data_IF_563432927678
#
_entry.id   IF_563432927678
#
_cell.length_a   1.000
_cell.length_b   1.000
_cell.length_c   1.000
_cell.angle_alpha   90.00
_cell.angle_beta   90.00
_cell.angle_gamma   90.00
#
_symmetry.space_group_name_H-M   'P 1'
#
loop_
_entity.id
_entity.type
_entity.pdbx_description
1 polymer ?
#
# COMPACT_ATOMS: atom_id res chain seq x y z
N UNK A 1 -21.03 -18.11 -17.03
CA UNK A 1 -19.97 -17.00 -17.90
C UNK A 1 -19.51 -16.59 -16.12
N UNK A 2 -18.03 -16.19 -16.30
CA UNK A 2 -17.66 -15.05 -15.26
C UNK A 2 -17.72 -13.71 -15.86
N UNK A 3 -17.94 -12.92 -15.16
CA UNK A 3 -17.92 -11.44 -15.52
C UNK A 3 -17.20 -10.84 -15.16
N UNK A 4 -16.20 -10.43 -15.40
CA UNK A 4 -15.21 -9.45 -14.56
C UNK A 4 -15.00 -7.87 -14.90
N UNK A 5 -15.71 -7.48 -13.91
CA UNK A 5 -15.60 -5.73 -14.29
C UNK A 5 -14.65 -5.15 -13.75
N UNK A 6 -13.62 -4.30 -14.33
CA UNK A 6 -12.16 -3.85 -13.34
C UNK A 6 -12.65 -1.94 -13.73
N UNK A 7 -11.58 -1.70 -12.37
CA UNK A 7 -11.74 -0.38 -12.17
C UNK A 7 -10.09 -0.11 -12.29
N UNK A 8 -9.78 1.09 -12.16
CA UNK A 8 -8.49 1.67 -12.18
C UNK A 8 -8.91 2.89 -10.86
N UNK A 9 -7.43 2.81 -10.32
CA UNK A 9 -6.84 3.53 -9.60
C UNK A 9 -7.11 4.89 -9.34
N UNK A 10 -7.43 5.60 -10.71
CA UNK A 10 -7.44 6.87 -10.95
C UNK A 10 -8.84 7.01 -10.83
N UNK A 11 -9.83 6.52 -11.23
CA UNK A 11 -11.15 6.36 -11.67
C UNK A 11 -11.75 6.39 -10.53
N UNK A 12 -11.25 5.22 -9.40
CA UNK A 12 -11.92 5.20 -8.10
C UNK A 12 -11.71 6.40 -7.44
N UNK A 13 -10.61 7.03 -7.53
CA UNK A 13 -9.98 7.85 -6.68
C UNK A 13 -11.20 9.04 -6.86
N UNK A 14 -11.60 9.37 -8.48
CA UNK A 14 -12.25 10.26 -8.63
C UNK A 14 -13.94 10.11 -8.52
N UNK A 15 -13.98 8.83 -8.67
CA UNK A 15 -15.40 8.41 -8.13
C UNK A 15 -15.83 8.89 -6.48
N UNK A 16 -14.73 8.11 -5.65
CA UNK A 16 -14.56 8.67 -4.23
C UNK A 16 -14.74 10.44 -3.87
N UNK A 17 -14.11 11.39 -4.71
CA UNK A 17 -14.02 12.81 -4.81
C UNK A 17 -15.55 13.14 -4.94
N UNK A 18 -15.74 12.89 -6.20
CA UNK A 18 -17.27 12.92 -6.33
C UNK A 18 -18.60 12.88 -5.39
N UNK A 19 -18.09 11.52 -5.00
CA UNK A 19 -19.41 11.00 -3.77
C UNK A 19 -19.08 12.10 -2.74
N UNK A 20 -18.14 11.89 -2.43
CA UNK A 20 -18.16 13.07 -1.12
C UNK A 20 -18.76 14.20 -1.50
N UNK A 21 -18.01 14.94 -2.40
CA UNK A 21 -18.80 16.43 -2.67
C UNK A 21 -20.10 16.52 -3.00
N UNK A 22 -20.80 15.74 -3.50
CA UNK A 22 -22.16 15.62 -3.98
C UNK A 22 -23.13 15.48 -2.40
N UNK A 23 -22.14 14.77 -1.76
CA UNK A 23 -22.99 14.10 -0.25
C UNK A 23 -22.80 15.11 0.94
N UNK A 24 -21.60 16.22 0.38
CA UNK A 24 -21.11 17.53 1.46
C UNK A 24 -22.52 18.52 0.72
N UNK A 25 -22.58 18.38 -0.28
CA UNK A 25 -23.64 19.41 -0.88
C UNK A 25 -25.76 18.13 -0.13
N UNK A 26 -25.39 17.75 0.14
CA UNK A 26 -26.61 17.32 0.81
C UNK A 26 -27.46 16.28 -0.31
N UNK A 27 -27.16 16.23 -1.65
CA UNK A 27 -27.76 15.16 -2.30
C UNK A 27 -28.28 13.80 -1.57
N UNK A 28 -29.40 13.58 -2.69
CA UNK A 28 -29.78 12.00 -2.08
C UNK A 28 -29.36 10.76 -2.86
N UNK A 29 -28.88 9.87 -2.28
CA UNK A 29 -28.08 8.68 -2.70
C UNK A 29 -28.74 7.99 -4.40
N UNK A 30 -29.73 8.49 -4.80
CA UNK A 30 -30.20 8.46 -6.25
C UNK A 30 -30.06 9.29 -7.22
N UNK A 31 -29.41 10.94 -6.85
CA UNK A 31 -28.87 11.89 -7.63
C UNK A 31 -27.48 11.63 -7.60
N UNK A 32 -27.27 11.09 -6.61
CA UNK A 32 -25.61 10.89 -6.39
C UNK A 32 -24.67 9.77 -7.75
N UNK A 33 -26.24 9.19 -7.55
CA UNK A 33 -25.70 7.63 -8.23
C UNK A 33 -25.20 8.23 -9.84
N UNK A 34 -27.31 8.63 -10.32
CA UNK A 34 -27.43 9.34 -11.61
C UNK A 34 -25.94 10.17 -11.93
N UNK A 35 -25.32 11.23 -11.05
CA UNK A 35 -24.39 12.41 -11.21
C UNK A 35 -23.39 11.47 -11.51
N UNK A 36 -22.50 10.59 -11.09
CA UNK A 36 -21.76 9.33 -10.80
C UNK A 36 -21.65 8.93 -12.38
N UNK A 37 -22.71 8.19 -12.68
CA UNK A 37 -23.06 7.54 -14.10
C UNK A 37 -23.21 8.07 -15.32
N UNK A 38 -23.39 9.71 -15.47
CA UNK A 38 -23.25 10.44 -16.27
C UNK A 38 -22.28 11.20 -16.57
N UNK A 39 -21.12 11.43 -15.30
CA UNK A 39 -19.74 12.00 -15.64
C UNK A 39 -18.79 10.61 -15.63
N UNK A 40 -18.97 9.81 -15.58
CA UNK A 40 -18.26 8.81 -15.83
C UNK A 40 -18.47 7.81 -16.65
N UNK A 41 -20.28 8.15 -17.37
CA UNK A 41 -20.55 7.00 -18.59
C UNK A 41 -21.05 5.84 -18.41
N UNK A 42 -21.23 5.74 -16.90
CA UNK A 42 -21.69 4.55 -16.52
C UNK A 42 -23.47 4.16 -16.35
N UNK A 43 -23.40 3.00 -16.74
CA UNK A 43 -24.90 2.39 -16.87
C UNK A 43 -25.41 1.58 -15.62
N UNK A 44 -26.87 0.95 -15.74
CA UNK A 44 -26.91 0.29 -14.76
C UNK A 44 -26.42 -0.15 -13.54
N UNK A 45 -26.25 -1.57 -13.65
CA UNK A 45 -25.29 -1.74 -12.12
C UNK A 45 -23.97 -1.45 -11.87
N UNK A 46 -23.30 -1.06 -13.49
CA UNK A 46 -21.93 -0.80 -13.45
C UNK A 46 -21.71 0.23 -12.11
N UNK A 47 -22.76 1.32 -12.37
CA UNK A 47 -22.81 2.53 -11.26
C UNK A 47 -22.62 2.06 -10.17
N UNK A 48 -23.30 0.70 -9.22
CA UNK A 48 -22.99 0.62 -8.02
C UNK A 48 -22.02 -0.25 -7.94
N UNK A 49 -21.15 -1.19 -8.91
CA UNK A 49 -20.43 -1.65 -8.88
C UNK A 49 -18.73 -0.86 -8.43
N UNK A 50 -19.11 0.56 -9.52
CA UNK A 50 -17.94 1.42 -8.91
C UNK A 50 -18.33 2.36 -7.92
N UNK A 51 -19.11 2.62 -7.36
CA UNK A 51 -19.53 3.09 -5.98
C UNK A 51 -19.25 2.09 -4.79
N UNK A 52 -19.99 0.69 -5.06
CA UNK A 52 -18.82 -0.12 -3.95
C UNK A 52 -17.67 -0.12 -4.08
N UNK A 53 -16.89 -0.08 -4.99
CA UNK A 53 -15.58 -0.46 -5.15
C UNK A 53 -14.69 0.32 -5.16
N UNK A 54 -15.13 1.78 -4.87
CA UNK A 54 -14.71 3.39 -4.88
C UNK A 54 -14.34 3.27 -3.05
N UNK A 55 -15.14 2.73 -2.47
CA UNK A 55 -15.51 2.33 -1.02
C UNK A 55 -14.71 1.31 -0.40
N UNK A 56 -14.60 0.30 -1.09
CA UNK A 56 -13.22 -0.65 -0.38
C UNK A 56 -12.24 -0.03 -0.69
N UNK A 57 -11.96 0.68 -2.21
CA UNK A 57 -10.85 1.18 -2.15
C UNK A 57 -10.06 2.43 -1.47
N UNK A 58 -10.90 3.19 -0.56
CA UNK A 58 -11.11 4.12 -0.16
C UNK A 58 -9.63 3.92 1.24
N UNK A 59 -9.46 3.09 1.81
CA UNK A 59 -8.60 3.07 2.87
C UNK A 59 -6.84 2.61 2.55
N UNK A 60 -7.63 2.09 1.03
CA UNK A 60 -5.56 1.53 0.48
C UNK A 60 -5.36 2.02 -0.28
N UNK A 61 -3.56 2.60 0.05
CA UNK A 61 -2.82 3.11 -0.54
C UNK A 61 -2.02 2.80 -1.77
N UNK A 62 -2.11 1.35 -1.70
CA UNK A 62 -1.20 1.04 -3.22
C UNK A 62 -1.87 -0.06 -3.77
N UNK A 63 -3.24 0.46 -4.20
CA UNK A 63 -4.21 0.20 -5.31
C UNK A 63 -3.70 -0.66 -6.49
N UNK A 64 -4.01 -1.56 -7.08
CA UNK A 64 -3.46 -1.17 -8.59
C UNK A 64 -4.78 -1.51 -9.36
N UNK A 65 -5.86 -2.24 -8.97
CA UNK A 65 -7.10 -2.10 -9.67
C UNK A 65 -8.08 -3.03 -8.70
N UNK A 66 -9.59 -2.81 -8.61
CA UNK A 66 -10.44 -3.40 -8.18
C UNK A 66 -11.38 -4.53 -8.93
N UNK A 67 -10.98 -5.61 -9.09
CA UNK A 67 -12.01 -6.64 -9.99
C UNK A 67 -13.36 -7.08 -9.33
N UNK A 68 -14.48 -6.79 -9.62
CA UNK A 68 -15.46 -7.31 -9.53
C UNK A 68 -15.99 -8.10 -10.34
N UNK A 69 -16.72 -9.76 -9.62
CA UNK A 69 -16.41 -10.94 -9.67
C UNK A 69 -18.12 -11.19 -9.85
N UNK A 70 -19.06 -11.77 -10.51
CA UNK A 70 -20.01 -12.36 -10.38
C UNK A 70 -20.20 -14.06 -10.78
N UNK A 71 -20.49 -15.10 -9.62
CA UNK A 71 -19.70 -16.17 -9.50
C UNK A 71 -21.21 -17.06 -10.24
N UNK A 72 -21.20 -18.35 -11.12
CA UNK A 72 -22.57 -19.08 -11.18
C UNK A 72 -22.64 -19.28 -10.02
N UNK A 73 -24.29 -20.24 -10.20
CA UNK A 73 -25.30 -21.10 -8.85
C UNK A 73 -23.70 -22.12 -8.30
N UNK A 74 -23.37 -22.64 -7.28
CA UNK A 74 -22.91 -23.52 -6.64
C UNK A 74 -20.74 -23.23 -6.79
N UNK A 75 -20.45 -22.14 -7.66
CA UNK A 75 -19.18 -21.71 -7.68
C UNK A 75 -18.76 -20.90 -6.41
N UNK A 76 -17.84 -21.69 -5.16
CA UNK A 76 -17.60 -20.93 -4.41
C UNK A 76 -16.24 -19.73 -4.56
N UNK A 77 -16.68 -18.71 -4.14
CA UNK A 77 -15.84 -17.25 -4.40
C UNK A 77 -14.45 -17.64 -3.88
N UNK A 78 -13.22 -17.45 -4.40
CA UNK A 78 -11.71 -17.64 -3.29
C UNK A 78 -12.39 -16.93 -2.28
N UNK A 79 -11.32 -16.73 -1.59
CA UNK A 79 -10.83 -16.28 -0.04
C UNK A 79 -11.18 -14.75 -0.23
N UNK A 80 -9.70 -14.44 -1.23
CA UNK A 80 -9.62 -13.36 -1.59
C UNK A 80 -10.63 -12.12 -2.23
N UNK A 81 -11.63 -12.18 -2.69
CA UNK A 81 -12.49 -11.84 -2.75
C UNK A 81 -14.02 -11.83 -1.36
N UNK A 82 -14.05 -10.18 -1.21
CA UNK A 82 -15.31 -9.68 -0.78
C UNK A 82 -17.01 -9.67 -0.82
N UNK A 83 -17.47 -10.21 -0.35
CA UNK A 83 -18.72 -10.25 -0.77
C UNK A 83 -19.39 -8.85 -0.19
N UNK A 84 -19.87 -8.45 -1.02
CA UNK A 84 -21.17 -6.71 -0.94
C UNK A 84 -22.50 -6.92 -1.61
N UNK A 85 -23.64 -6.94 -1.11
CA UNK A 85 -24.79 -7.65 -1.60
C UNK A 85 -24.55 -8.75 -2.19
N UNK A 86 -24.72 -8.71 -3.33
CA UNK A 86 -24.69 -10.41 -4.14
C UNK A 86 -23.72 -10.28 -5.02
N UNK A 87 -22.86 -9.10 -4.88
CA UNK A 87 -21.76 -9.06 -5.73
C UNK A 87 -19.93 -9.27 -5.02
N UNK A 88 -18.78 -9.83 -5.60
CA UNK A 88 -17.91 -10.16 -5.25
C UNK A 88 -16.65 -9.29 -5.98
N UNK A 89 -15.85 -8.69 -5.36
CA UNK A 89 -14.80 -7.67 -5.33
C UNK A 89 -13.70 -7.97 -4.57
N UNK A 90 -12.21 -7.49 -5.68
CA UNK A 90 -10.99 -8.15 -5.42
C UNK A 90 -10.47 -7.14 -5.32
N UNK A 91 -9.92 -6.37 -4.24
CA UNK A 91 -8.63 -5.29 -4.11
C UNK A 91 -7.87 -5.89 -4.13
N UNK A 92 -7.09 -5.71 -5.62
CA UNK A 92 -5.27 -6.07 -5.71
C UNK A 92 -4.73 -4.80 -5.53
N UNK A 93 -3.71 -4.88 -4.34
CA UNK A 93 -2.61 -4.19 -4.39
C UNK A 93 -1.44 -4.69 -4.71
N UNK A 94 -0.61 -3.36 -4.91
CA UNK A 94 0.98 -3.79 -5.46
C UNK A 94 1.60 -4.41 -4.07
N UNK A 95 2.00 -5.73 -4.08
CA UNK A 95 2.24 -6.50 -2.84
C UNK A 95 3.59 -5.78 -2.75
N UNK A 96 3.49 -4.45 -1.54
CA UNK A 96 5.04 -4.87 -0.33
C UNK A 96 4.98 -6.47 -0.20
N UNK A 97 6.50 -7.01 -0.79
CA UNK A 97 6.87 -8.15 -0.18
C UNK A 97 6.78 -7.96 1.14
N UNK A 98 6.39 -8.69 1.97
CA UNK A 98 5.94 -9.27 3.20
C UNK A 98 7.55 -8.82 3.45
N UNK A 99 7.83 -7.70 4.23
CA UNK A 99 9.22 -7.45 5.08
C UNK A 99 8.96 -8.68 6.44
N UNK A 100 9.63 -9.49 5.56
CA UNK A 100 10.19 -10.39 6.66
C UNK A 100 10.55 -10.08 7.93
N UNK A 101 9.43 -10.45 9.27
CA UNK A 101 9.39 -9.93 10.95
C UNK A 101 11.10 -11.04 10.97
N UNK A 102 11.72 -10.24 11.17
CA UNK A 102 13.39 -10.47 11.38
C UNK A 102 12.95 -11.52 12.83
N UNK A 103 13.08 -12.65 12.85
CA UNK A 103 13.02 -13.30 14.25
C UNK A 103 13.52 -13.09 14.93
N UNK A 104 12.76 -12.50 15.96
CA UNK A 104 13.95 -12.28 17.60
C UNK A 104 14.71 -13.25 17.82
N UNK A 105 16.14 -13.26 17.45
CA UNK A 105 16.76 -14.03 17.85
C UNK A 105 17.33 -14.23 19.30
N UNK A 106 16.82 -15.18 19.79
CA UNK A 106 16.99 -15.33 21.30
C UNK A 106 18.52 -14.90 21.24
N UNK A 107 18.91 -13.71 22.68
CA UNK A 107 20.31 -13.70 22.58
C UNK A 107 21.08 -14.74 23.71
N UNK A 108 20.06 -15.35 24.12
CA UNK A 108 20.84 -16.65 24.96
C UNK A 108 22.06 -17.85 23.97
N UNK A 109 21.36 -17.94 22.73
CA UNK A 109 21.91 -18.85 22.03
C UNK A 109 22.73 -18.90 21.13
N UNK A 110 23.49 -17.06 21.07
CA UNK A 110 24.65 -17.13 19.71
C UNK A 110 26.01 -17.29 20.81
N UNK A 111 26.24 -17.89 21.46
CA UNK A 111 27.33 -18.06 22.49
C UNK A 111 28.09 -19.82 21.91
N UNK A 112 28.15 -20.45 20.50
CA UNK A 112 28.60 -21.61 20.63
C UNK A 112 29.25 -21.65 18.82
N UNK A 113 30.42 -21.23 18.73
CA UNK A 113 30.86 -20.78 17.62
C UNK A 113 31.84 -20.01 17.44
N UNK A 114 33.42 -19.83 17.86
CA UNK A 114 34.20 -21.05 17.89
C UNK A 114 35.28 -19.88 16.81
N UNK A 115 36.09 -19.20 17.37
CA UNK A 115 37.00 -19.07 17.06
C UNK A 115 37.72 -18.60 16.08
N UNK A 116 38.60 -16.83 16.31
CA UNK A 116 38.93 -16.02 15.36
C UNK A 116 39.02 -14.60 15.35
N UNK A 117 40.88 -14.73 16.32
CA UNK A 117 41.72 -13.37 16.08
C UNK A 117 41.11 -12.43 15.36
N UNK A 118 40.71 -11.37 15.70
CA UNK A 118 40.83 -9.80 14.85
C UNK A 118 41.21 -8.72 15.77
N UNK A 119 42.35 -8.01 14.89
CA UNK A 119 42.59 -7.00 16.31
C UNK A 119 41.63 -5.80 15.97
N UNK A 120 41.12 -5.09 16.82
CA UNK A 120 40.25 -3.82 17.08
C UNK A 120 41.04 -2.90 16.15
N UNK A 121 40.68 -1.96 15.41
CA UNK A 121 40.09 -0.90 15.02
C UNK A 121 39.18 -0.32 14.12
N UNK A 122 37.85 -0.57 14.43
CA UNK A 122 36.92 0.01 13.69
C UNK A 122 35.94 1.35 14.54
N UNK A 123 36.78 2.22 13.88
CA UNK A 123 36.57 3.59 14.14
C UNK A 123 34.72 3.86 13.39
N UNK A 124 34.05 4.66 14.62
CA UNK A 124 32.50 4.48 13.89
C UNK A 124 32.25 4.82 12.42
N UNK A 125 31.56 3.65 12.22
CA UNK A 125 30.79 3.56 10.84
C UNK A 125 30.17 4.42 10.49
N UNK A 126 31.12 5.99 9.76
CA UNK A 126 30.18 7.11 9.27
C UNK A 126 28.44 6.59 8.70
N UNK A 127 27.72 7.54 8.67
CA UNK A 127 26.30 7.78 8.27
C UNK A 127 26.12 7.36 6.96
N UNK A 128 25.33 6.64 6.57
CA UNK A 128 24.88 6.18 5.03
C UNK A 128 24.57 7.23 4.08
N UNK A 129 25.17 8.51 4.65
CA UNK A 129 24.81 10.12 3.68
C UNK A 129 25.67 10.34 3.95
N UNK A 130 27.18 10.16 4.23
CA UNK A 130 28.05 11.09 4.24
C UNK A 130 28.95 11.97 5.76
N UNK A 131 30.09 11.97 5.82
CA UNK A 131 30.82 12.71 6.92
C UNK A 131 30.02 14.24 7.14
N UNK A 132 29.47 14.38 8.23
CA UNK A 132 29.17 16.02 8.75
C UNK A 132 29.89 16.54 8.50
N UNK A 133 29.62 18.15 8.72
CA UNK A 133 31.15 19.13 8.20
C UNK A 133 31.76 19.28 9.77
N UNK A 134 31.17 18.97 10.47
CA UNK A 134 32.69 19.23 11.49
C UNK A 134 33.53 17.85 11.14
N UNK A 135 33.56 16.86 11.11
CA UNK A 135 34.08 15.65 10.84
C UNK A 135 35.19 15.67 9.71
N UNK A 136 34.46 16.40 8.68
CA UNK A 136 35.74 17.31 7.83
C UNK A 136 36.71 18.25 8.55
N UNK A 137 36.29 19.43 9.42
CA UNK A 137 37.10 20.29 10.23
C UNK A 137 38.06 19.64 10.54
N UNK A 138 38.01 18.74 11.91
CA UNK A 138 38.78 18.17 12.41
C UNK A 138 39.62 16.56 12.11
N UNK A 139 39.27 16.50 10.43
CA UNK A 139 40.55 15.61 9.79
C UNK A 139 41.30 16.55 9.17
N UNK A 140 41.01 18.02 8.98
CA UNK A 140 41.74 18.72 8.01
C UNK A 140 43.20 19.65 8.98
N UNK A 141 42.69 19.54 10.28
CA UNK A 141 43.97 20.28 11.35
C UNK A 141 45.30 19.33 11.28
N UNK A 142 45.80 19.72 10.70
CA UNK A 142 47.63 19.35 10.75
C UNK A 142 47.80 19.29 12.19
N UNK A 143 48.44 17.71 12.65
CA UNK A 143 48.74 17.64 14.39
C UNK A 143 49.71 18.76 14.82
N UNK A 144 49.69 19.25 15.16
CA UNK A 144 50.69 19.97 16.20
C UNK A 144 51.88 19.02 16.29
N UNK A 145 53.05 19.55 15.95
CA UNK A 145 54.39 18.34 15.99
C UNK A 145 54.67 18.33 17.67
N UNK A 146 55.03 17.74 18.21
CA UNK A 146 55.22 17.38 19.94
C UNK A 146 56.81 16.55 19.81
N UNK A 147 57.36 18.02 20.21
CA UNK A 147 58.80 17.94 21.48
C UNK A 147 59.46 19.93 20.99
#
# INVERSE_FOLDING_TARGET
MKSITEFQPTTLSKILAAKNALTAEGKSAEEISTAIGETFKYEGDKIKYALAAAELAKDQSSIRRVLVATFGEGEKPAPMYQQVEDTYYKVETFSSAPVAKAEKVDPRNARRGGGGKGQGQGGPKGSPWGMTPEEKEAKNKPKAPKA
#
